data_IF_982704106084
#
_entry.id   IF_982704106084
#
_cell.length_a   1.000
_cell.length_b   1.000
_cell.length_c   1.000
_cell.angle_alpha   90.00
_cell.angle_beta   90.00
_cell.angle_gamma   90.00
#
_symmetry.space_group_name_H-M   'P 1'
#
loop_
_entity.id
_entity.type
_entity.pdbx_description
1 polymer ?
#
# COMPACT_ATOMS: atom_id res chain seq x y z
N UNK A 1 0.15 11.51 12.67
CA UNK A 1 -0.14 12.00 10.84
C UNK A 1 1.51 12.85 10.86
N UNK A 2 2.67 11.93 11.46
CA UNK A 2 3.65 12.52 11.07
C UNK A 2 4.06 11.57 9.81
N UNK A 3 3.92 10.32 9.09
CA UNK A 3 4.06 9.75 7.97
C UNK A 3 3.14 9.97 7.11
N UNK A 4 2.30 10.81 6.98
CA UNK A 4 1.13 11.00 6.52
C UNK A 4 1.79 12.65 5.70
N UNK A 5 2.58 13.68 6.65
CA UNK A 5 3.20 14.59 6.22
C UNK A 5 4.73 14.32 5.64
N UNK A 6 5.48 13.11 5.58
CA UNK A 6 6.40 12.57 5.28
C UNK A 6 6.55 12.59 3.84
N UNK A 7 5.75 11.72 3.43
CA UNK A 7 5.58 11.18 2.24
C UNK A 7 5.16 12.21 0.88
N UNK A 8 3.99 12.82 1.60
CA UNK A 8 3.85 14.47 0.75
C UNK A 8 5.50 15.31 0.64
N UNK A 9 5.95 15.62 1.66
CA UNK A 9 7.03 16.44 1.88
C UNK A 9 7.63 15.59 0.93
N UNK A 10 8.25 14.41 1.02
CA UNK A 10 9.22 13.77 -0.27
C UNK A 10 8.74 14.17 -1.75
N UNK A 11 7.44 13.81 -2.20
CA UNK A 11 7.25 14.24 -3.15
C UNK A 11 7.06 15.66 -3.57
N UNK A 12 7.33 16.52 -2.47
CA UNK A 12 7.42 18.17 -2.93
C UNK A 12 8.88 18.20 -2.71
N UNK A 13 9.68 17.88 -1.72
CA UNK A 13 11.14 18.08 -1.82
C UNK A 13 12.04 17.46 -3.19
N UNK A 14 11.19 16.30 -3.54
CA UNK A 14 11.47 15.45 -5.00
C UNK A 14 11.79 16.34 -6.20
N UNK A 15 10.40 17.02 -6.76
CA UNK A 15 9.99 18.04 -7.65
C UNK A 15 10.90 19.33 -7.43
N UNK A 16 11.05 20.01 -6.25
CA UNK A 16 12.55 21.27 -6.23
C UNK A 16 13.19 20.41 -6.71
N UNK A 17 13.93 19.51 -6.06
CA UNK A 17 15.45 19.05 -6.53
C UNK A 17 15.38 18.70 -8.30
N UNK A 18 14.24 18.13 -8.67
CA UNK A 18 14.11 18.05 -9.84
C UNK A 18 14.07 19.56 -11.05
N UNK A 19 13.33 20.37 -10.22
CA UNK A 19 13.75 21.77 -11.10
C UNK A 19 12.15 22.71 -10.83
N UNK A 20 11.46 22.04 -10.05
CA UNK A 20 10.04 22.74 -9.82
C UNK A 20 10.22 23.77 -8.91
N UNK A 21 9.49 24.68 -9.33
CA UNK A 21 9.15 26.05 -8.67
C UNK A 21 8.44 25.48 -7.38
N UNK A 22 8.37 26.62 -6.21
CA UNK A 22 7.64 26.63 -5.35
C UNK A 22 6.26 26.52 -5.70
N UNK A 23 5.41 27.25 -6.58
CA UNK A 23 3.71 27.36 -6.78
C UNK A 23 3.71 25.58 -7.45
N UNK A 24 4.67 25.52 -8.37
CA UNK A 24 4.12 24.02 -8.99
C UNK A 24 4.34 22.71 -7.94
N UNK A 25 5.35 22.80 -7.41
CA UNK A 25 4.93 21.45 -6.09
C UNK A 25 3.98 21.57 -5.31
N UNK A 26 3.68 22.72 -4.73
CA UNK A 26 2.30 22.97 -4.25
C UNK A 26 1.41 22.67 -5.14
N UNK A 27 1.21 22.86 -5.79
CA UNK A 27 0.05 22.71 -6.82
C UNK A 27 -0.37 21.38 -6.96
N UNK A 28 0.83 20.01 -7.51
CA UNK A 28 1.27 19.19 -7.48
C UNK A 28 0.84 18.34 -5.86
N UNK A 29 1.42 18.53 -5.11
CA UNK A 29 1.12 18.28 -4.23
C UNK A 29 -0.72 18.40 -3.06
N UNK A 30 -0.77 19.54 -3.46
CA UNK A 30 -2.50 19.56 -3.20
C UNK A 30 -3.42 18.56 -4.42
N UNK A 31 -3.27 18.29 -5.78
CA UNK A 31 -3.72 16.85 -6.60
C UNK A 31 -3.92 16.11 -5.76
N UNK A 32 -2.24 15.57 -5.65
CA UNK A 32 -1.93 14.01 -5.15
C UNK A 32 -2.46 13.66 -4.23
N UNK A 33 -2.89 15.25 -3.05
CA UNK A 33 -3.22 14.99 -1.67
C UNK A 33 -5.12 14.89 -1.85
N UNK A 34 -5.35 15.29 -2.78
CA UNK A 34 -7.27 15.20 -2.98
C UNK A 34 -7.34 13.75 -3.36
N UNK A 35 -6.05 13.40 -4.46
CA UNK A 35 -6.49 11.83 -5.00
C UNK A 35 -6.54 10.82 -3.79
N UNK A 36 -5.61 11.35 -3.18
CA UNK A 36 -4.98 10.52 -1.53
C UNK A 36 -6.19 9.86 -0.82
N UNK A 37 -7.21 11.09 -0.67
CA UNK A 37 -8.45 11.27 0.29
C UNK A 37 -9.15 10.67 -0.63
N UNK A 38 -9.54 10.59 -1.67
CA UNK A 38 -10.98 10.11 -2.42
C UNK A 38 -10.30 8.91 -2.33
N UNK A 39 -8.93 8.24 -2.70
CA UNK A 39 -8.82 7.03 -2.91
C UNK A 39 -9.44 6.03 -0.95
N UNK A 40 -8.96 7.26 -0.17
CA UNK A 40 -8.71 6.27 1.24
C UNK A 40 -10.32 6.27 1.64
N UNK A 41 -11.41 6.95 1.43
CA UNK A 41 -12.42 6.73 1.33
C UNK A 41 -13.35 5.80 0.64
N UNK A 42 -12.35 5.27 -0.95
CA UNK A 42 -13.22 4.28 -1.58
C UNK A 42 -12.55 2.83 -1.30
N UNK A 43 -11.39 3.16 -0.53
CA UNK A 43 -10.75 1.17 0.22
C UNK A 43 -11.71 0.83 1.77
N UNK A 44 -12.27 2.31 2.07
CA UNK A 44 -12.97 1.96 3.60
C UNK A 44 -13.16 0.73 3.44
N UNK A 45 -14.44 0.19 2.57
CA UNK A 45 -15.61 -0.77 2.62
C UNK A 45 -14.20 -2.11 2.88
N UNK A 46 -13.37 -1.89 1.57
CA UNK A 46 -12.97 -3.06 1.57
C UNK A 46 -11.91 -3.28 2.76
N UNK A 47 -11.25 -2.55 3.22
CA UNK A 47 -10.29 -2.48 4.91
C UNK A 47 -11.51 -3.31 5.84
N UNK A 48 -12.38 -2.76 6.18
CA UNK A 48 -13.36 -2.89 6.92
C UNK A 48 -13.50 -4.50 6.77
N UNK A 49 -14.01 -5.65 5.44
CA UNK A 49 -14.27 -6.11 4.68
C UNK A 49 -12.77 -7.48 5.13
N UNK A 50 -11.60 -7.14 4.63
CA UNK A 50 -10.56 -7.56 5.29
C UNK A 50 -10.16 -7.91 7.18
N UNK A 51 -10.67 -6.75 7.46
CA UNK A 51 -10.21 -6.69 8.48
C UNK A 51 -11.34 -7.62 9.71
N UNK A 52 -12.52 -7.84 9.11
CA UNK A 52 -13.87 -8.42 9.80
C UNK A 52 -14.45 -7.36 10.44
N UNK A 53 -14.28 -6.07 10.40
CA UNK A 53 -14.75 -5.05 11.38
C UNK A 53 -15.54 -4.04 10.60
N UNK A 54 -16.53 -4.40 10.87
CA UNK A 54 -17.96 -2.86 10.29
C UNK A 54 -18.20 -1.80 11.10
N UNK A 55 -17.91 -2.08 12.59
CA UNK A 55 -18.69 -1.11 13.58
C UNK A 55 -17.32 0.33 13.38
N UNK A 56 -16.11 -0.42 13.16
CA UNK A 56 -15.15 0.66 13.43
C UNK A 56 -14.14 0.91 12.27
N UNK A 57 -14.62 2.23 11.38
CA UNK A 57 -14.47 2.37 10.11
C UNK A 57 -12.96 2.58 9.87
N UNK A 58 -12.17 1.74 9.03
CA UNK A 58 -10.71 2.01 9.20
C UNK A 58 -10.60 2.63 7.70
N UNK A 59 -9.43 2.99 7.29
CA UNK A 59 -8.80 3.18 6.20
C UNK A 59 -7.48 3.67 6.22
N UNK A 60 -7.05 4.05 4.90
CA UNK A 60 -5.35 4.74 5.00
C UNK A 60 -5.06 5.96 3.74
N UNK A 61 -4.38 7.01 4.03
CA UNK A 61 -4.12 7.22 3.01
C UNK A 61 -2.67 7.36 2.22
N UNK A 62 -1.95 6.40 2.85
CA UNK A 62 -0.55 5.97 2.31
C UNK A 62 -0.66 6.77 1.08
N UNK A 63 0.82 6.56 0.81
CA UNK A 63 1.26 6.80 -0.85
C UNK A 63 1.17 5.20 -1.37
N UNK A 64 1.75 4.10 -1.05
CA UNK A 64 1.43 2.97 -1.83
C UNK A 64 -0.12 2.70 -2.83
N UNK A 65 -0.94 3.46 -2.28
CA UNK A 65 -2.55 3.23 -2.58
C UNK A 65 -2.82 3.82 -3.72
N UNK A 66 -1.58 5.00 -4.22
CA UNK A 66 -1.54 5.41 -5.85
C UNK A 66 -1.76 4.37 -6.69
N UNK A 67 -0.79 2.96 -6.61
CA UNK A 67 -1.19 2.24 -7.70
C UNK A 67 -2.16 1.00 -7.46
N UNK A 68 -3.21 1.10 -6.78
CA UNK A 68 -4.75 0.87 -6.80
C UNK A 68 -4.83 1.10 -8.36
N UNK A 69 -5.25 2.04 -8.93
CA UNK A 69 -5.50 1.81 -10.22
C UNK A 69 -5.36 1.30 -10.89
N UNK A 70 -3.59 1.18 -11.13
CA UNK A 70 -2.71 0.42 -12.10
C UNK A 70 -3.42 -1.31 -11.83
N UNK A 71 -3.04 -1.69 -10.47
CA UNK A 71 -3.17 -2.86 -10.16
C UNK A 71 -4.94 -3.28 -10.78
N UNK A 72 -5.88 -2.44 -10.47
CA UNK A 72 -7.34 -2.68 -11.01
C UNK A 72 -7.48 -3.30 -12.34
N UNK A 73 -6.42 -2.42 -13.12
CA UNK A 73 -6.38 -2.57 -14.76
C UNK A 73 -5.98 -4.20 -14.58
N UNK A 74 -4.66 -4.49 -14.05
CA UNK A 74 -4.13 -6.13 -13.85
C UNK A 74 -5.42 -7.51 -13.29
N UNK A 75 -5.82 -6.32 -11.95
CA UNK A 75 -6.88 -7.58 -11.67
C UNK A 75 -8.31 -8.08 -12.34
N UNK A 76 -8.76 -7.08 -13.26
CA UNK A 76 -9.77 -7.11 -13.95
C UNK A 76 -9.59 -7.41 -15.32
N UNK A 77 -8.17 -7.62 -15.59
CA UNK A 77 -7.84 -8.42 -17.06
C UNK A 77 -7.60 -9.45 -16.53
N UNK A 78 -7.36 -10.06 -15.54
CA UNK A 78 -7.20 -12.03 -14.47
C UNK A 78 -8.54 -12.03 -14.38
N UNK A 79 -9.49 -11.23 -14.15
CA UNK A 79 -10.99 -11.64 -14.20
C UNK A 79 -11.35 -12.38 -15.62
N UNK A 80 -10.85 -11.72 -16.36
CA UNK A 80 -11.13 -11.95 -18.37
C UNK A 80 -10.02 -13.28 -18.78
N UNK A 81 -8.91 -13.28 -18.59
CA UNK A 81 -7.61 -13.91 -19.04
C UNK A 81 -7.93 -15.23 -18.27
N UNK A 82 -8.26 -15.25 -16.77
CA UNK A 82 -7.69 -16.76 -16.08
C UNK A 82 -9.05 -16.29 -15.06
N UNK A 83 -10.14 -16.69 -15.58
CA UNK A 83 -11.49 -16.99 -14.18
C UNK A 83 -11.05 -18.48 -13.62
N UNK A 84 -10.65 -19.25 -14.20
CA UNK A 84 -10.52 -20.36 -13.59
C UNK A 84 -9.51 -20.70 -12.12
N UNK A 85 -8.50 -19.71 -12.53
CA UNK A 85 -7.54 -19.40 -11.00
C UNK A 85 -8.19 -19.21 -10.03
N UNK A 86 -9.60 -18.26 -9.96
CA UNK A 86 -10.29 -18.24 -8.83
C UNK A 86 -10.59 -19.07 -8.06
N UNK A 87 -10.89 -20.43 -8.31
CA UNK A 87 -11.09 -21.58 -7.72
C UNK A 87 -9.90 -22.02 -6.87
N UNK A 88 -8.62 -21.85 -7.11
CA UNK A 88 -7.65 -22.11 -6.65
C UNK A 88 -7.01 -21.04 -5.85
N UNK A 89 -7.58 -19.95 -6.32
CA UNK A 89 -7.16 -18.56 -5.13
C UNK A 89 -8.13 -18.53 -3.89
N UNK A 90 -6.89 -18.09 -2.37
CA UNK A 90 -7.27 -17.93 -1.49
C UNK A 90 -7.08 -17.33 -0.46
N UNK A 91 -7.58 -16.42 0.03
CA UNK A 91 -7.59 -15.69 1.51
C UNK A 91 -7.22 -16.94 2.63
N UNK A 92 -6.10 -15.90 3.09
CA UNK A 92 -5.46 -16.82 4.40
C UNK A 92 -6.81 -17.02 5.36
N UNK A 93 -7.44 -16.47 5.52
CA UNK A 93 -8.44 -16.68 6.96
C UNK A 93 -9.63 -17.55 6.00
N UNK A 94 -9.83 -17.83 4.89
CA UNK A 94 -11.02 -18.52 4.34
C UNK A 94 -9.76 -20.15 4.33
N UNK A 95 -8.76 -20.05 4.44
CA UNK A 95 -8.23 -21.17 4.35
C UNK A 95 -7.94 -21.69 5.40
N UNK A 96 -7.71 -21.31 6.52
CA UNK A 96 -7.90 -21.36 7.93
C UNK A 96 -9.42 -22.22 8.52
N UNK A 97 -10.37 -21.14 7.87
CA UNK A 97 -11.82 -22.56 7.56
C UNK A 97 -11.65 -23.54 7.25
N UNK A 98 -11.59 -23.80 5.94
CA UNK A 98 -11.57 -25.17 5.27
C UNK A 98 -10.56 -26.36 5.56
N UNK A 99 -9.15 -25.69 5.93
CA UNK A 99 -8.70 -27.16 6.57
C UNK A 99 -7.69 -26.99 7.86
N UNK A 100 -8.29 -25.79 8.30
CA UNK A 100 -7.75 -26.31 9.85
C UNK A 100 -6.35 -25.43 10.25
N UNK A 101 -6.26 -25.88 11.37
CA UNK A 101 -4.54 -25.45 11.44
C UNK A 101 -3.48 -25.51 10.96
N UNK A 102 -3.71 -26.20 9.38
CA UNK A 102 -2.63 -26.34 8.41
C UNK A 102 -2.81 -24.82 7.33
N UNK A 103 -4.03 -24.35 7.83
CA UNK A 103 -4.30 -22.98 6.83
C UNK A 103 -3.86 -21.60 7.88
N UNK A 104 -3.71 -22.31 9.11
CA UNK A 104 -3.50 -21.07 10.38
C UNK A 104 -2.12 -20.43 9.65
N UNK A 105 -2.32 -18.99 10.45
CA UNK A 105 -0.98 -17.91 10.29
C UNK A 105 0.70 -18.36 10.94
N UNK A 106 0.47 -19.49 11.57
CA UNK A 106 1.94 -20.09 12.15
C UNK A 106 2.09 -21.00 11.39
N UNK A 107 1.40 -22.20 10.64
CA UNK A 107 1.63 -23.26 9.65
C UNK A 107 2.30 -22.48 8.68
N UNK A 108 1.12 -21.64 8.03
CA UNK A 108 1.78 -21.16 6.47
C UNK A 108 3.64 -20.01 7.13
N UNK A 109 3.84 -19.57 8.24
CA UNK A 109 4.88 -18.82 8.57
C UNK A 109 5.80 -20.29 8.27
N UNK A 110 5.83 -21.40 8.82
CA UNK A 110 6.76 -22.90 8.94
C UNK A 110 6.66 -23.05 7.23
N UNK A 111 5.66 -23.01 6.48
CA UNK A 111 6.16 -23.10 4.79
C UNK A 111 7.03 -22.27 4.47
N UNK A 112 6.69 -20.78 4.81
CA UNK A 112 7.24 -19.70 4.22
C UNK A 112 8.75 -19.98 4.88
N UNK A 113 8.82 -20.09 5.80
CA UNK A 113 10.91 -19.95 6.76
C UNK A 113 11.37 -21.57 5.94
N UNK A 114 10.55 -22.70 6.00
CA UNK A 114 11.27 -24.27 4.88
C UNK A 114 11.60 -23.50 3.59
N UNK A 115 10.74 -22.56 3.20
CA UNK A 115 10.91 -22.64 1.31
C UNK A 115 11.84 -21.39 1.54
N UNK A 116 12.23 -20.33 2.29
CA UNK A 116 13.36 -19.62 2.02
C UNK A 116 14.35 -20.31 2.78
N UNK A 117 14.38 -21.47 3.61
CA UNK A 117 15.59 -21.70 3.68
C UNK A 117 16.27 -22.84 2.42
N UNK A 118 15.54 -23.55 2.03
CA UNK A 118 15.52 -24.82 0.62
C UNK A 118 15.87 -23.68 -0.28
N UNK A 119 15.98 -22.45 -0.68
CA UNK A 119 15.87 -21.72 -1.88
C UNK A 119 16.92 -20.85 -1.31
N UNK A 120 17.44 -20.56 0.07
CA UNK A 120 18.76 -20.00 0.34
C UNK A 120 19.86 -21.06 0.41
N UNK A 121 19.72 -22.66 -0.18
CA UNK A 121 20.08 -24.04 0.24
C UNK A 121 21.41 -23.77 1.85
N UNK A 122 20.09 -23.62 2.77
CA UNK A 122 20.65 -24.14 4.22
C UNK A 122 20.69 -25.20 4.28
N UNK A 123 21.31 -25.11 5.51
CA UNK A 123 21.41 -26.78 6.48
C UNK A 123 20.11 -26.90 6.90
N UNK A 124 19.39 -27.95 7.24
CA UNK A 124 18.58 -28.58 8.14
C UNK A 124 18.21 -28.09 8.85
N UNK A 125 19.22 -27.36 9.85
CA UNK A 125 19.27 -26.80 11.46
C UNK A 125 18.61 -25.78 11.03
N UNK A 126 19.39 -25.47 9.77
CA UNK A 126 18.81 -23.34 9.65
C UNK A 126 17.86 -23.17 9.38
N UNK A 127 16.92 -24.41 8.23
CA UNK A 127 16.07 -24.72 8.03
C UNK A 127 14.82 -24.46 9.10
N UNK A 128 15.01 -25.48 9.46
CA UNK A 128 14.04 -25.64 10.78
C UNK A 128 13.90 -24.43 11.37
N UNK A 129 14.96 -23.80 12.16
CA UNK A 129 15.10 -22.22 13.17
C UNK A 129 14.38 -21.49 11.96
N UNK A 130 14.42 -21.59 11.10
CA UNK A 130 14.16 -20.13 10.12
C UNK A 130 12.45 -20.46 10.01
N UNK A 131 11.99 -21.64 9.70
CA UNK A 131 10.54 -22.20 9.93
C UNK A 131 9.70 -21.60 11.26
N UNK A 132 10.62 -22.08 12.48
CA UNK A 132 9.80 -21.46 13.61
C UNK A 132 10.43 -20.18 14.02
N UNK A 133 11.11 -19.54 13.60
CA UNK A 133 11.25 -18.07 13.68
C UNK A 133 9.98 -17.54 12.72
N UNK A 134 9.73 -17.73 11.48
CA UNK A 134 8.69 -17.09 10.42
C UNK A 134 7.46 -16.98 11.35
N UNK A 135 7.31 -18.24 11.67
CA UNK A 135 5.82 -18.95 11.79
C UNK A 135 5.37 -18.41 13.35
N UNK A 136 6.62 -17.96 14.40
CA UNK A 136 6.48 -16.95 15.49
C UNK A 136 6.27 -15.58 15.41
N UNK A 137 7.09 -14.99 14.07
CA UNK A 137 7.42 -13.82 14.11
C UNK A 137 5.37 -13.22 13.00
N UNK A 138 4.98 -14.33 12.71
CA UNK A 138 3.27 -13.89 11.71
C UNK A 138 2.20 -13.97 13.07
N UNK A 139 2.54 -14.80 13.55
CA UNK A 139 1.74 -15.00 15.40
C UNK A 139 1.92 -13.59 15.85
N UNK A 140 2.80 -13.07 16.33
CA UNK A 140 3.18 -12.13 16.73
C UNK A 140 3.12 -10.58 16.44
N UNK A 141 3.39 -10.69 14.74
CA UNK A 141 2.89 -9.40 14.26
C UNK A 141 1.25 -9.61 14.31
N UNK A 142 0.29 -10.57 14.30
CA UNK A 142 -0.77 -10.74 14.10
C UNK A 142 -1.23 -9.58 15.97
N UNK A 143 -1.02 -10.48 17.13
CA UNK A 143 -0.90 -10.47 18.27
C UNK A 143 -0.64 -8.47 18.19
N UNK A 144 0.78 -8.37 17.78
CA UNK A 144 1.09 -6.92 18.45
C UNK A 144 0.26 -5.76 17.43
N UNK A 145 -0.37 -5.92 16.48
CA UNK A 145 -1.41 -5.51 15.54
C UNK A 145 -2.61 -5.14 15.98
N UNK A 146 -3.16 -5.83 16.64
CA UNK A 146 -4.33 -5.91 17.71
C UNK A 146 -4.30 -5.44 18.80
N UNK A 147 -3.10 -6.04 19.42
CA UNK A 147 -2.61 -4.77 20.86
C UNK A 147 -2.64 -3.42 20.43
N UNK A 148 -2.14 -2.76 18.95
CA UNK A 148 -1.98 -1.31 18.81
C UNK A 148 -3.12 -0.75 18.27
N UNK A 149 -3.77 -1.95 17.60
CA UNK A 149 -5.49 -1.20 17.20
C UNK A 149 -6.15 -1.00 18.62
N UNK A 150 -5.94 -1.94 19.29
CA UNK A 150 -6.98 -1.74 20.74
C UNK A 150 -6.30 -0.36 21.84
N UNK A 151 -4.74 0.01 21.54
CA UNK A 151 -4.70 1.32 22.34
C UNK A 151 -4.83 2.30 21.62
N UNK A 152 -4.71 2.35 20.18
CA UNK A 152 -4.99 3.40 19.26
C UNK A 152 -6.78 4.21 19.42
N UNK A 153 -7.66 2.69 19.76
CA UNK A 153 -8.85 3.26 19.61
C UNK A 153 -9.54 4.43 20.73
N UNK A 154 -8.95 4.22 21.82
CA UNK A 154 -9.96 5.15 22.46
C UNK A 154 -9.17 7.06 22.08
N UNK A 155 -8.21 6.81 22.00
CA UNK A 155 -7.53 8.10 21.31
C UNK A 155 -8.32 8.83 19.54
N UNK A 156 -8.46 7.48 19.13
CA UNK A 156 -9.46 7.62 17.96
C UNK A 156 -10.60 7.78 18.04
N UNK A 157 -11.45 7.79 19.32
CA UNK A 157 -12.74 7.63 19.86
C UNK A 157 -12.63 9.31 20.41
N UNK A 158 -11.65 9.67 21.33
CA UNK A 158 -11.43 11.11 22.04
C UNK A 158 -11.42 12.10 20.76
N UNK A 159 -10.51 11.87 19.44
CA UNK A 159 -10.42 12.78 18.61
C UNK A 159 -11.69 13.04 17.71
N UNK A 160 -12.34 11.72 17.43
CA UNK A 160 -13.99 11.50 16.69
C UNK A 160 -14.69 12.57 17.19
N UNK A 161 -15.03 12.45 18.73
CA UNK A 161 -15.82 13.21 19.44
C UNK A 161 -15.50 14.62 19.89
N UNK A 162 -14.32 14.74 19.51
CA UNK A 162 -13.50 16.60 19.95
C UNK A 162 -13.70 17.03 18.45
N UNK A 163 -13.45 16.71 17.14
CA UNK A 163 -14.06 17.02 15.63
C UNK A 163 -15.39 16.86 15.87
N UNK A 164 -16.45 15.91 15.95
CA UNK A 164 -17.96 16.06 15.76
C UNK A 164 -18.55 17.00 17.00
N UNK A 165 -17.84 17.44 18.23
CA UNK A 165 -17.98 18.75 18.43
C UNK A 165 -17.88 20.20 17.84
N UNK A 166 -16.59 20.20 17.08
CA UNK A 166 -16.35 21.41 16.42
C UNK A 166 -16.68 21.58 14.83
N UNK A 167 -16.74 20.43 14.35
CA UNK A 167 -16.34 20.03 12.87
C UNK A 167 -18.11 19.87 12.24
N UNK A 168 -19.24 19.78 13.20
CA UNK A 168 -20.77 20.24 12.77
C UNK A 168 -20.95 18.65 12.26
N UNK A 169 -20.14 17.83 12.88
CA UNK A 169 -20.65 16.18 12.78
C UNK A 169 -20.37 15.12 11.86
N UNK A 170 -19.02 15.88 11.30
CA UNK A 170 -18.36 15.55 10.52
C UNK A 170 -17.27 13.97 11.05
N UNK A 171 -17.74 12.93 10.41
CA UNK A 171 -16.28 11.67 10.92
C UNK A 171 -15.33 11.87 10.33
N UNK A 172 -14.31 11.41 11.83
CA UNK A 172 -12.67 11.29 11.75
C UNK A 172 -12.35 9.47 10.97
N UNK A 173 -12.17 9.64 10.18
CA UNK A 173 -11.51 8.13 10.32
C UNK A 173 -9.93 8.01 10.58
N UNK A 174 -10.09 6.47 10.86
CA UNK A 174 -8.67 6.41 11.62
C UNK A 174 -8.14 5.78 10.35
N UNK A 175 -6.49 6.72 10.34
CA UNK A 175 -6.14 5.76 9.40
C UNK A 175 -4.93 4.99 10.09
N UNK A 176 -5.80 3.91 9.57
CA UNK A 176 -4.36 2.69 10.36
C UNK A 176 -3.20 2.65 8.72
N UNK A 177 -2.10 2.46 9.45
CA UNK A 177 -1.19 2.24 8.47
C UNK A 177 -0.38 0.60 8.47
N UNK A 178 0.79 0.24 8.55
CA UNK A 178 1.69 -0.75 8.34
C UNK A 178 1.18 -2.16 9.13
N UNK A 179 1.61 -1.19 10.70
CA UNK A 179 0.91 -2.45 11.64
C UNK A 179 -0.01 -3.32 11.77
N UNK A 180 -1.20 -2.81 11.16
CA UNK A 180 -2.80 -3.74 10.66
C UNK A 180 -2.10 -4.36 9.48
N UNK A 181 -1.25 -4.30 8.62
CA UNK A 181 -1.39 -4.73 7.23
C UNK A 181 -0.19 -6.19 7.59
N UNK A 182 0.83 -5.91 8.34
CA UNK A 182 1.86 -6.58 9.06
C UNK A 182 1.20 -7.82 9.74
N UNK A 183 -0.34 -7.66 10.09
CA UNK A 183 -0.74 -8.70 11.02
C UNK A 183 -1.20 -10.17 9.51
N UNK A 184 -1.46 -9.70 8.41
CA UNK A 184 -2.14 -10.11 7.32
C UNK A 184 -0.75 -11.43 7.06
N UNK A 185 -1.19 -12.65 6.96
CA UNK A 185 0.03 -13.43 6.19
C UNK A 185 -0.24 -13.46 4.63
N UNK A 186 -1.13 -13.15 4.51
CA UNK A 186 -1.14 -13.00 2.44
C UNK A 186 -0.09 -11.82 2.23
N UNK A 187 0.26 -10.79 2.90
CA UNK A 187 1.62 -9.87 2.40
C UNK A 187 2.74 -10.72 2.59
N UNK A 188 3.16 -11.31 3.74
CA UNK A 188 4.09 -12.03 3.71
C UNK A 188 4.54 -13.24 3.06
N UNK A 189 3.56 -14.34 2.73
CA UNK A 189 2.90 -14.98 1.32
C UNK A 189 3.48 -14.28 -0.01
N UNK A 190 2.60 -13.29 -0.58
CA UNK A 190 2.88 -12.59 -1.40
C UNK A 190 4.32 -12.05 -1.74
N UNK A 191 4.99 -11.32 -0.84
CA UNK A 191 6.30 -10.92 -0.44
C UNK A 191 7.27 -11.95 -0.65
N UNK A 192 7.24 -12.58 -0.51
CA UNK A 192 8.24 -13.95 0.10
C UNK A 192 8.62 -14.49 -1.45
N UNK A 193 7.20 -14.11 -2.00
CA UNK A 193 7.34 -14.98 -3.32
C UNK A 193 8.18 -13.76 -4.52
N UNK A 194 7.92 -12.85 -4.39
CA UNK A 194 7.55 -12.06 -4.70
C UNK A 194 9.28 -11.09 -4.83
N UNK A 195 10.06 -11.51 -3.80
CA UNK A 195 11.43 -10.78 -3.56
C UNK A 195 12.39 -11.79 -4.23
N UNK A 196 12.68 -12.96 -4.58
CA UNK A 196 13.83 -13.62 -5.28
C UNK A 196 13.22 -13.25 -7.50
N UNK A 197 11.77 -12.73 -7.35
CA UNK A 197 11.53 -12.13 -8.96
C UNK A 197 11.57 -10.84 -8.94
N UNK A 198 12.02 -9.63 -8.18
CA UNK A 198 12.29 -8.89 -7.97
C UNK A 198 14.00 -8.55 -8.06
N UNK A 199 14.23 -9.75 -7.35
CA UNK A 199 15.83 -9.92 -7.53
C UNK A 199 16.21 -9.61 -8.66
N UNK A 200 15.41 -11.27 -9.22
CA UNK A 200 15.75 -11.26 -11.09
C UNK A 200 15.90 -10.01 -11.83
N UNK A 201 14.55 -9.46 -12.09
CA UNK A 201 13.66 -8.38 -12.56
C UNK A 201 14.95 -7.25 -12.51
N UNK A 202 15.45 -6.91 -11.31
CA UNK A 202 16.47 -5.81 -11.02
C UNK A 202 17.56 -6.32 -11.79
N UNK A 203 17.79 -7.57 -11.64
CA UNK A 203 19.24 -7.97 -12.82
C UNK A 203 19.15 -7.70 -14.65
N UNK A 204 17.56 -8.19 -14.69
CA UNK A 204 17.65 -8.28 -16.40
C UNK A 204 16.99 -6.99 -16.77
N UNK A 205 16.19 -6.03 -16.01
CA UNK A 205 15.42 -4.87 -16.44
C UNK A 205 16.19 -4.24 -16.95
N UNK A 206 16.18 -3.53 -18.35
CA UNK A 206 16.95 -2.45 -19.30
C UNK A 206 16.65 -1.21 -18.41
N UNK A 207 17.43 -0.37 -17.84
CA UNK A 207 17.66 1.33 -17.02
C UNK A 207 17.47 0.93 -16.12
N UNK A 208 17.36 -0.23 -15.65
CA UNK A 208 17.33 -0.39 -13.90
C UNK A 208 18.82 -0.44 -13.60
N UNK A 209 18.78 1.04 -12.41
CA UNK A 209 20.52 1.06 -11.46
C UNK A 209 19.94 0.88 -10.55
N UNK A 210 19.19 -0.12 -9.37
CA UNK A 210 19.25 -0.13 -8.33
C UNK A 210 19.05 -1.50 -8.05
N UNK A 211 19.79 -2.38 -6.78
CA UNK A 211 19.41 -3.75 -6.36
C UNK A 211 18.68 -3.42 -5.18
N UNK A 212 17.00 -3.98 -4.98
CA UNK A 212 15.97 -3.33 -3.72
C UNK A 212 16.24 -4.53 -2.71
N UNK A 213 16.22 -4.18 -1.92
CA UNK A 213 16.09 -5.08 -0.40
C UNK A 213 14.75 -5.70 -0.49
N UNK A 214 14.38 -6.91 -0.53
CA UNK A 214 13.49 -7.82 -0.78
C UNK A 214 12.40 -7.79 0.65
N UNK A 215 13.12 -7.10 2.04
CA UNK A 215 11.86 -6.66 2.97
C UNK A 215 11.03 -5.64 2.61
N UNK A 216 11.49 -4.68 1.95
CA UNK A 216 10.32 -3.94 1.36
C UNK A 216 9.01 -4.04 0.77
N UNK A 217 9.61 -5.25 -0.08
CA UNK A 217 7.84 -5.87 -0.88
C UNK A 217 6.81 -6.10 -0.17
N UNK A 218 7.11 -6.23 1.26
CA UNK A 218 6.03 -6.27 2.18
C UNK A 218 5.59 -5.12 2.57
N UNK A 219 6.23 -3.66 2.82
CA UNK A 219 6.04 -2.53 3.27
C UNK A 219 5.11 -1.80 1.41
N UNK A 220 5.91 -2.01 0.68
CA UNK A 220 5.88 -1.10 -0.42
C UNK A 220 4.75 -1.60 -1.82
N UNK A 221 5.20 -2.83 -2.02
CA UNK A 221 4.39 -3.82 -2.96
C UNK A 221 3.16 -4.43 -2.80
N UNK A 222 3.30 -4.81 -1.79
CA UNK A 222 2.46 -5.59 -1.14
C UNK A 222 0.56 -5.16 -0.72
N UNK A 223 0.82 -4.31 0.16
CA UNK A 223 -0.48 -3.48 0.77
C UNK A 223 -1.23 -3.62 -0.41
N UNK A 224 -1.22 -2.34 -1.49
CA UNK A 224 -1.81 -2.12 -2.38
C UNK A 224 -2.35 -3.21 -3.42
N UNK A 225 -1.77 -4.60 -3.55
CA UNK A 225 -2.29 -5.71 -3.92
C UNK A 225 -3.25 -6.53 -2.91
N UNK A 226 -3.07 -6.04 -1.77
CA UNK A 226 -3.91 -7.02 -0.62
C UNK A 226 -5.21 -6.22 -1.45
N UNK A 227 -5.67 -4.52 -0.65
CA UNK A 227 -6.65 -4.39 -1.46
C UNK A 227 -7.33 -4.62 -2.63
N UNK A 228 -6.88 -4.10 -3.66
CA UNK A 228 -7.63 -4.68 -4.85
C UNK A 228 -7.97 -5.75 -5.28
N UNK A 229 -6.80 -6.74 -4.72
CA UNK A 229 -7.31 -8.63 -5.00
C UNK A 229 -8.08 -9.06 -3.76
N UNK A 230 -8.45 -7.99 -2.55
CA UNK A 230 -9.08 -8.94 -1.38
C UNK A 230 -7.94 -10.02 -0.79
N UNK A 231 -7.01 -9.74 -0.90
CA UNK A 231 -6.23 -10.84 -0.03
C UNK A 231 -6.19 -12.17 -1.17
N UNK A 232 -6.55 -12.05 -2.23
CA UNK A 232 -6.58 -13.16 -3.20
C UNK A 232 -4.74 -13.69 -3.67
N UNK A 233 -4.07 -14.43 -3.10
CA UNK A 233 -2.47 -14.69 -2.97
C UNK A 233 -1.92 -14.46 -4.40
N UNK A 234 -2.58 -16.07 -4.69
CA UNK A 234 -2.13 -16.03 -6.45
C UNK A 234 -2.10 -14.62 -7.51
N UNK A 235 -2.91 -14.37 -7.36
CA UNK A 235 -3.44 -13.03 -7.94
C UNK A 235 -2.52 -11.89 -7.55
N UNK A 236 -2.15 -11.55 -6.13
CA UNK A 236 -1.31 -10.39 -5.54
C UNK A 236 0.17 -11.34 -5.83
N UNK A 237 0.85 -12.33 -6.10
CA UNK A 237 1.69 -12.37 -6.66
C UNK A 237 1.92 -12.22 -8.03
N UNK A 238 0.93 -12.69 -8.96
CA UNK A 238 0.73 -12.22 -10.72
C UNK A 238 1.11 -11.11 -10.71
N UNK A 239 0.43 -10.29 -10.57
CA UNK A 239 0.39 -9.07 -10.46
C UNK A 239 0.95 -8.04 -10.07
N UNK A 240 1.58 -8.43 -8.58
CA UNK A 240 3.09 -7.90 -8.40
C UNK A 240 4.42 -8.20 -8.72
N UNK A 241 4.22 -9.64 -9.88
CA UNK A 241 5.76 -9.28 -10.51
C UNK A 241 5.52 -8.79 -11.73
N UNK A 242 4.44 -8.38 -12.20
CA UNK A 242 3.98 -7.55 -13.68
C UNK A 242 4.24 -5.74 -13.03
N UNK A 243 3.83 -5.47 -11.86
CA UNK A 243 3.93 -4.43 -11.27
C UNK A 243 5.36 -3.71 -10.61
N UNK A 244 6.31 -4.71 -10.38
CA UNK A 244 7.53 -4.94 -9.93
C UNK A 244 8.50 -3.58 -10.82
N UNK A 245 8.73 -3.90 -12.01
CA UNK A 245 9.78 -3.59 -13.08
C UNK A 245 9.14 -1.69 -12.47
N UNK A 246 8.01 -0.93 -12.23
CA UNK A 246 7.15 0.34 -12.22
C UNK A 246 8.58 0.76 -10.66
N UNK A 247 8.46 0.26 -9.93
CA UNK A 247 8.95 -0.06 -8.36
C UNK A 247 10.29 0.26 -8.79
N UNK A 248 11.46 -1.03 -9.94
CA UNK A 248 12.55 -0.62 -9.80
C UNK A 248 12.76 0.91 -10.82
N UNK A 249 12.43 0.77 -11.26
CA UNK A 249 12.76 2.37 -12.58
C UNK A 249 12.15 3.73 -11.99
N UNK A 250 11.02 3.53 -11.06
CA UNK A 250 10.83 4.84 -9.98
C UNK A 250 12.08 5.11 -9.02
N UNK A 251 12.45 3.67 -8.37
CA UNK A 251 13.38 3.81 -7.50
C UNK A 251 14.82 4.53 -8.36
N UNK A 252 15.08 3.74 -9.41
CA UNK A 252 16.52 4.19 -9.93
C UNK A 252 16.08 5.71 -10.70
N UNK A 253 15.06 6.41 -10.79
CA UNK A 253 14.58 7.61 -10.93
C UNK A 253 15.16 8.46 -10.25
N UNK A 254 14.56 8.21 -8.75
CA UNK A 254 14.75 9.08 -7.05
C UNK A 254 15.99 8.68 -6.64
N UNK A 255 16.46 7.46 -7.37
CA UNK A 255 18.31 7.53 -6.73
C UNK A 255 19.08 8.92 -6.50
N UNK A 256 19.48 9.57 -7.59
CA UNK A 256 19.85 11.20 -7.17
C UNK A 256 19.47 11.95 -6.51
N UNK A 257 18.06 11.98 -6.01
CA UNK A 257 17.28 12.73 -5.28
C UNK A 257 17.80 12.30 -3.67
N UNK A 258 17.73 10.66 -3.48
CA UNK A 258 17.71 10.16 -2.00
C UNK A 258 19.15 10.37 -1.76
N UNK A 259 20.24 9.82 -2.44
CA UNK A 259 21.75 10.30 -2.76
C UNK A 259 21.97 11.24 -1.99
N UNK A 260 21.75 12.88 -2.76
CA UNK A 260 22.29 14.00 -2.59
C UNK A 260 21.33 13.95 -0.91
N UNK A 261 20.17 14.03 -0.57
CA UNK A 261 19.39 14.37 0.58
C UNK A 261 20.33 13.67 1.67
N UNK A 262 20.56 12.03 1.50
CA UNK A 262 21.62 11.67 2.44
C UNK A 262 22.85 11.69 2.62
N UNK A 263 23.59 12.09 1.54
CA UNK A 263 24.85 13.29 1.72
C UNK A 263 24.94 14.48 2.31
N UNK A 264 23.69 15.02 1.92
CA UNK A 264 23.56 16.70 2.96
C UNK A 264 22.78 16.45 4.37
N UNK A 265 22.28 15.35 4.69
CA UNK A 265 22.33 15.30 6.18
C UNK A 265 23.38 14.31 6.86
N UNK A 266 24.35 14.05 6.08
CA UNK A 266 25.48 13.49 6.87
C UNK A 266 25.07 12.34 7.44
N UNK A 267 24.36 11.55 6.58
CA UNK A 267 23.54 9.87 7.13
C UNK A 267 24.65 9.08 7.07
N UNK A 268 24.68 8.35 8.65
CA UNK A 268 26.06 7.03 8.37
C UNK A 268 25.50 6.19 7.47
N UNK A 269 26.94 5.21 7.11
CA UNK A 269 26.85 4.46 6.33
C UNK A 269 26.72 4.66 4.69
N UNK A 270 26.53 5.80 4.11
CA UNK A 270 26.34 6.65 2.69
C UNK A 270 27.96 5.96 1.78
N UNK A 271 27.88 5.63 1.08
CA UNK A 271 29.16 5.23 -0.18
C UNK A 271 29.44 6.64 -0.42
N UNK A 272 31.10 7.06 -0.87
CA UNK A 272 31.16 8.29 -0.78
C UNK A 272 30.61 8.35 -2.84
N UNK A 273 30.95 7.49 -3.35
CA UNK A 273 30.65 7.16 -5.03
C UNK A 273 29.72 6.57 -5.33
N UNK A 274 28.75 6.53 -6.43
CA UNK A 274 27.11 5.66 -6.28
C UNK A 274 26.32 6.30 -6.24
N UNK A 275 24.94 5.80 -6.31
CA UNK A 275 24.21 6.38 -6.13
C UNK A 275 23.07 5.10 -5.22
N UNK A 276 22.71 5.74 -4.34
CA UNK A 276 21.61 4.86 -3.08
C UNK A 276 20.02 5.13 -3.50
N UNK A 277 19.71 4.10 -3.06
CA UNK A 277 17.82 4.32 -2.56
C UNK A 277 16.99 3.54 -2.01
N UNK A 278 16.25 4.06 -1.49
CA UNK A 278 14.83 3.24 -0.78
C UNK A 278 13.73 3.54 -1.17
N UNK A 279 13.65 3.23 -2.33
CA UNK A 279 12.40 3.76 -3.61
C UNK A 279 11.22 2.84 -3.39
N UNK A 280 11.51 1.27 -2.81
CA UNK A 280 10.46 0.72 -2.65
C UNK A 280 9.42 0.75 -1.78
N UNK A 281 9.65 1.80 -0.89
CA UNK A 281 8.91 2.16 0.33
C UNK A 281 7.23 3.46 -0.32
N UNK A 282 8.20 4.00 -1.03
CA UNK A 282 6.94 4.49 -1.66
C UNK A 282 6.65 4.37 -2.89
N UNK A 283 5.15 4.70 -3.32
CA UNK A 283 4.69 4.25 -4.38
C UNK A 283 5.57 4.74 -6.22
N UNK A 284 5.28 4.44 -6.45
CA UNK A 284 6.07 4.61 -8.19
C UNK A 284 5.63 5.47 -8.61
N UNK A 285 3.96 5.97 -8.65
CA UNK A 285 3.33 7.09 -9.22
C UNK A 285 3.30 8.35 -9.20
N UNK A 286 3.54 8.81 -7.84
CA UNK A 286 3.97 9.92 -7.43
C UNK A 286 5.48 10.45 -7.54
N UNK A 287 6.18 9.15 -7.57
CA UNK A 287 7.91 9.41 -8.17
C UNK A 287 8.30 9.88 -9.51
N UNK A 288 7.31 8.98 -10.18
CA UNK A 288 7.79 9.34 -12.02
C UNK A 288 7.12 10.49 -11.88
N UNK A 289 6.17 11.37 -11.14
CA UNK A 289 5.07 12.57 -11.68
C UNK A 289 5.73 13.52 -10.97
N UNK A 290 6.57 13.45 -10.10
CA UNK A 290 7.46 14.16 -9.45
C UNK A 290 8.59 14.35 -10.18
N UNK A 291 8.97 13.45 -10.96
CA UNK A 291 10.52 13.40 -11.58
C UNK A 291 9.73 14.53 -12.69
N UNK A 292 8.98 14.24 -13.68
CA UNK A 292 8.51 14.10 -15.02
C UNK A 292 8.05 15.58 -14.76
N UNK A 293 7.10 16.24 -13.60
CA UNK A 293 6.98 17.45 -13.10
C UNK A 293 8.25 18.63 -13.02
N UNK A 294 8.76 17.93 -12.15
CA UNK A 294 10.03 18.48 -12.12
C UNK A 294 11.17 19.07 -12.93
N UNK A 295 11.09 17.99 -13.97
CA UNK A 295 11.64 17.91 -15.08
C UNK A 295 11.34 19.24 -16.26
N UNK A 296 9.89 19.44 -16.34
CA UNK A 296 8.93 19.62 -17.36
C UNK A 296 9.33 21.57 -16.70
N UNK A 297 9.42 21.56 -15.50
CA UNK A 297 9.38 22.64 -15.08
C UNK A 297 10.82 23.90 -15.23
N UNK A 298 11.75 22.70 -15.69
CA UNK A 298 12.73 23.66 -16.84
C UNK A 298 12.65 24.01 -18.04
N UNK A 299 11.68 23.39 -18.51
CA UNK A 299 10.89 24.00 -19.72
C UNK A 299 11.45 23.41 -21.16
N UNK A 300 12.12 21.85 -20.43
CA UNK A 300 12.21 20.98 -22.10
C UNK A 300 10.77 20.42 -21.92
N UNK A 301 10.33 20.78 -23.50
CA UNK A 301 9.34 21.05 -24.34
C UNK A 301 9.17 19.29 -24.51
N UNK A 302 9.87 18.21 -24.29
CA UNK A 302 9.59 16.75 -24.20
C UNK A 302 8.69 15.95 -23.03
N UNK A 303 9.93 17.00 -21.66
CA UNK A 303 9.17 16.75 -20.74
C UNK A 303 7.82 17.34 -20.25
N UNK A 304 7.81 18.30 -20.79
CA UNK A 304 6.13 19.25 -20.41
C UNK A 304 5.02 17.99 -20.87
N UNK A 305 5.59 17.75 -22.58
CA UNK A 305 4.45 16.88 -22.50
C UNK A 305 4.22 15.67 -22.18
N UNK A 306 5.40 14.45 -21.77
CA UNK A 306 5.27 13.30 -20.97
C UNK A 306 4.82 14.16 -19.30
N UNK A 307 4.94 14.89 -19.08
CA UNK A 307 4.29 15.20 -17.17
C UNK A 307 2.93 15.28 -17.88
N UNK A 308 1.97 15.94 -18.51
CA UNK A 308 1.18 16.38 -19.34
C UNK A 308 0.22 15.00 -19.67
N UNK A 309 1.04 14.41 -20.19
CA UNK A 309 0.05 12.90 -20.74
C UNK A 309 0.29 11.72 -19.20
N UNK A 310 1.34 11.97 -18.67
CA UNK A 310 1.54 11.05 -17.20
C UNK A 310 0.01 11.66 -16.23
N UNK A 311 -0.46 12.77 -16.17
CA UNK A 311 -1.34 13.35 -15.15
C UNK A 311 -2.31 12.77 -16.04
N UNK A 312 -2.95 13.46 -17.48
CA UNK A 312 -3.91 13.17 -17.90
C UNK A 312 -4.57 11.82 -18.07
N UNK A 313 -3.38 10.57 -18.28
CA UNK A 313 -3.68 9.48 -18.27
C UNK A 313 -3.75 8.92 -16.86
N UNK A 314 -3.00 9.49 -15.87
CA UNK A 314 -3.54 8.77 -14.65
C UNK A 314 -4.76 9.06 -13.75
N UNK A 315 -4.68 10.35 -14.04
CA UNK A 315 -6.31 11.05 -13.93
C UNK A 315 -7.09 10.59 -14.35
N UNK A 316 -7.51 10.04 -15.59
CA UNK A 316 -8.45 9.35 -16.51
C UNK A 316 -8.38 7.60 -15.89
N UNK A 317 -7.85 7.11 -15.69
CA UNK A 317 -7.01 5.92 -15.19
C UNK A 317 -8.12 5.40 -13.32
N UNK A 318 -7.52 6.99 -12.91
CA UNK A 318 -8.33 6.87 -11.24
C UNK A 318 -9.92 7.42 -11.08
N UNK A 319 -10.17 7.77 -12.24
CA UNK A 319 -11.56 8.24 -12.48
C UNK A 319 -12.51 6.37 -12.72
N UNK A 320 -11.80 6.06 -13.87
CA UNK A 320 -12.52 4.71 -14.10
C UNK A 320 -12.04 3.53 -12.76
N UNK A 321 -10.93 3.59 -11.51
CA UNK A 321 -10.98 2.79 -10.47
C UNK A 321 -12.15 3.63 -9.73
N UNK A 322 -11.84 4.48 -9.54
CA UNK A 322 -13.07 4.99 -8.27
C UNK A 322 -14.81 4.57 -8.92
N UNK A 323 -14.92 4.29 -10.36
CA UNK A 323 -15.97 3.52 -10.65
C UNK A 323 -16.08 2.24 -10.35
N UNK A 324 -15.10 1.50 -10.77
CA UNK A 324 -15.02 -0.15 -10.39
C UNK A 324 -14.99 -0.06 -8.86
N UNK A 325 -14.11 1.10 -8.24
CA UNK A 325 -14.68 1.12 -6.41
C UNK A 325 -15.88 1.31 -5.86
N UNK A 326 -16.79 1.96 -6.08
CA UNK A 326 -17.87 2.72 -5.94
C UNK A 326 -18.92 1.07 -6.66
N UNK A 327 -18.85 0.58 -7.38
CA UNK A 327 -19.26 -1.15 -8.16
C UNK A 327 -19.21 -1.62 -6.76
N UNK A 328 -17.90 -2.05 -6.40
CA UNK A 328 -17.30 -2.75 -5.50
C UNK A 328 -18.24 -2.51 -4.22
N UNK A 329 -17.94 -1.17 -3.58
CA UNK A 329 -18.78 -1.09 -2.57
C UNK A 329 -20.34 -0.66 -2.67
N UNK A 330 -20.82 -0.89 -3.61
CA UNK A 330 -22.03 -0.99 -3.77
C UNK A 330 -22.60 -2.55 -3.47
N UNK A 331 -21.89 -3.21 -3.91
CA UNK A 331 -22.00 -4.71 -3.20
C UNK A 331 -22.03 -5.00 -2.08
N UNK A 332 -20.85 -4.42 -1.56
CA UNK A 332 -20.86 -4.73 0.42
C UNK A 332 -22.19 -4.14 0.88
N UNK A 333 -23.05 -2.75 0.19
CA UNK A 333 -23.95 -2.42 0.50
C UNK A 333 -25.18 -3.17 0.67
N UNK A 334 -25.20 -3.83 -0.81
CA UNK A 334 -26.08 -5.18 -0.66
C UNK A 334 -26.29 -6.04 0.02
N UNK A 335 -25.13 -6.55 0.17
CA UNK A 335 -24.66 -7.56 1.64
C UNK A 335 -25.18 -7.46 2.85
N UNK A 336 -25.48 -6.02 3.04
CA UNK A 336 -25.84 -5.58 4.11
C UNK A 336 -24.62 -5.26 5.26
N UNK A 337 -23.73 -4.77 4.61
CA UNK A 337 -22.14 -4.33 5.19
C UNK A 337 -22.27 -3.09 4.96
N UNK A 338 -22.55 -2.18 5.69
CA UNK A 338 -22.35 -1.38 5.19
C UNK A 338 -21.49 -0.38 6.66
N UNK A 339 -20.44 0.31 5.77
CA UNK A 339 -19.87 1.21 7.15
C UNK A 339 -20.87 1.74 7.22
N UNK A 340 -20.23 2.68 8.60
CA UNK A 340 -21.30 3.63 9.38
C UNK A 340 -20.65 4.80 8.47
N UNK A 341 -22.18 5.00 7.61
CA UNK A 341 -22.24 6.23 6.83
C UNK A 341 -22.00 7.65 7.62
N UNK A 342 -20.87 8.76 7.79
CA UNK A 342 -21.58 10.10 8.23
C UNK A 342 -22.35 10.58 8.70
N UNK A 343 -23.22 10.13 7.88
CA UNK A 343 -24.63 11.16 7.41
C UNK A 343 -25.65 10.19 8.47
N UNK A 344 -25.77 8.80 8.54
CA UNK A 344 -26.13 7.88 9.42
C UNK A 344 -26.06 7.93 10.72
N UNK A 345 -25.30 7.86 11.40
CA UNK A 345 -24.36 8.12 12.60
C UNK A 345 -24.76 9.41 13.03
N UNK A 346 -25.07 10.52 12.18
CA UNK A 346 -25.26 11.68 13.32
C UNK A 346 -26.80 11.50 13.52
N UNK A 347 -27.60 11.04 12.38
CA UNK A 347 -28.84 10.52 12.17
C UNK A 347 -29.16 9.49 13.82
N UNK A 348 -29.06 8.48 13.68
CA UNK A 348 -28.89 7.76 14.94
C UNK A 348 -28.62 8.25 16.50
N UNK A 349 -27.58 8.92 16.12
CA UNK A 349 -26.82 9.68 17.44
C UNK A 349 -27.61 11.16 18.07
N UNK A 350 -28.26 11.58 17.33
CA UNK A 350 -28.92 12.95 17.11
C UNK A 350 -30.60 12.23 17.38
N UNK A 351 -31.00 11.28 17.27
CA UNK A 351 -32.36 10.40 17.29
C UNK A 351 -32.27 10.08 19.06
N UNK A 352 -31.19 9.73 19.39
CA UNK A 352 -30.62 8.79 20.60
C UNK A 352 -31.04 9.99 21.46
N UNK A 353 -30.31 11.00 21.38
CA UNK A 353 -30.06 12.26 21.97
C UNK A 353 -30.99 13.31 22.52
N UNK A 354 -32.07 12.59 21.72
CA UNK A 354 -33.01 13.66 21.78
C UNK A 354 -34.37 12.90 22.42
N UNK A 355 -34.24 11.80 23.00
CA UNK A 355 -35.22 11.01 23.53
C UNK A 355 -35.12 10.74 24.89
N UNK A 356 -33.96 11.41 25.50
CA UNK A 356 -33.98 11.70 27.09
C UNK A 356 -33.99 13.60 27.08
#
# INVERSE_FOLDING_TARGET
>A
DVERSRGLGDVYKRQIYFGANLFVATVLVIFIGVLKIINSDLMKPTFNDLLDDWENPMTTTHLNYMMNPVIMVFDKLFDKLFPWLDKYDFDAAKLNEKIGFWGSRFAIGIYLGIFIGLISHQDIKSITTLAFMAATCLELFSIIGSWFIAAVEPLSQGVADFANKRLGGRMLNIGLDWPFLAGRAEIWAAANVLAPIMLLEALVLPGNGILPLGGIIAMGVTPALLVVTRGKIIRMIVIGAIELPLFLWAGTLSAPFITHTARALHASGIPATGLISSSTKEGPIEQFIAVLVGKASKGEMMMILYAALALIAYTALFFWYRHEMMKRNQKYSDEGKEVADDVKFVATHAAANSAD
#
